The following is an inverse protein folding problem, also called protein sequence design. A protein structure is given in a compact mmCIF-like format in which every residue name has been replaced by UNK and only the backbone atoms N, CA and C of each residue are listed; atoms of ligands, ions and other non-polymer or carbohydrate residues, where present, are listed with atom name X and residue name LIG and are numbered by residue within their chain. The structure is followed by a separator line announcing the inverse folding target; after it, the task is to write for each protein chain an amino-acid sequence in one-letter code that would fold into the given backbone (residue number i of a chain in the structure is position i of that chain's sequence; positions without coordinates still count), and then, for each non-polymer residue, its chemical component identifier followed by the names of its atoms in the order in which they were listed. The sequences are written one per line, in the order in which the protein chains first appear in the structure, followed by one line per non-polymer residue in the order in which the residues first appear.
data_IF_536060616760
#
_entry.id   IF_536060616760
#
_cell.length_a   1.000
_cell.length_b   1.000
_cell.length_c   1.000
_cell.angle_alpha   90.00
_cell.angle_beta   90.00
_cell.angle_gamma   90.00
#
_symmetry.space_group_name_H-M   'P 1'
#
loop_
_entity.id
_entity.type
_entity.pdbx_description
1 polymer ?
#
# COMPACT_ATOMS: atom_id res chain seq x y z
N UNK A 1 66.47 64.25 -11.83
CA UNK A 1 65.31 63.72 -11.76
C UNK A 1 65.37 62.56 -12.43
N UNK A 2 64.87 61.36 -11.68
CA UNK A 2 64.15 60.90 -10.81
C UNK A 2 64.75 59.56 -10.19
N UNK A 3 64.03 59.12 -9.33
CA UNK A 3 64.15 58.47 -8.90
C UNK A 3 63.26 57.09 -9.07
N UNK A 4 63.67 56.13 -9.41
CA UNK A 4 62.84 54.98 -9.87
C UNK A 4 63.12 53.09 -9.01
N UNK A 5 61.94 52.97 -8.40
CA UNK A 5 61.90 52.18 -7.37
C UNK A 5 61.99 51.20 -7.65
N UNK A 6 62.78 50.35 -6.80
CA UNK A 6 62.73 48.57 -7.06
C UNK A 6 61.72 48.09 -7.25
N UNK A 7 61.77 47.04 -8.38
CA UNK A 7 60.89 45.59 -7.72
C UNK A 7 61.98 44.51 -8.24
N UNK A 8 62.31 44.29 -6.76
CA UNK A 8 62.78 42.65 -7.09
C UNK A 8 61.97 41.66 -7.24
N UNK A 9 62.50 40.90 -8.39
CA UNK A 9 61.27 40.09 -8.51
C UNK A 9 62.16 38.67 -7.82
N UNK A 10 61.48 38.05 -6.62
CA UNK A 10 62.11 36.98 -5.94
C UNK A 10 61.83 35.89 -6.56
N UNK A 11 63.14 35.31 -7.52
CA UNK A 11 63.50 33.88 -8.00
C UNK A 11 62.64 33.03 -7.62
N UNK A 12 61.94 32.14 -8.29
CA UNK A 12 60.79 31.40 -7.81
C UNK A 12 61.71 30.09 -7.77
N UNK A 13 62.31 29.93 -6.52
CA UNK A 13 63.21 28.42 -6.37
C UNK A 13 62.59 27.16 -6.84
N UNK A 14 63.23 26.96 -8.28
CA UNK A 14 62.85 25.41 -8.79
C UNK A 14 62.52 24.52 -8.43
N UNK A 15 63.32 24.29 -7.00
CA UNK A 15 63.09 23.03 -6.20
C UNK A 15 62.16 22.91 -5.27
N UNK A 16 61.78 24.42 -4.56
CA UNK A 16 60.46 24.29 -3.72
C UNK A 16 59.20 24.34 -4.48
N UNK A 17 59.08 24.70 -5.81
CA UNK A 17 58.09 24.54 -6.54
C UNK A 17 58.07 23.10 -6.94
N UNK A 18 58.87 22.36 -7.20
CA UNK A 18 58.79 21.01 -7.24
C UNK A 18 58.69 20.26 -6.37
N UNK A 19 58.88 20.74 -5.02
CA UNK A 19 58.59 20.12 -4.02
C UNK A 19 57.00 20.30 -3.70
N UNK A 20 56.71 21.51 -3.76
CA UNK A 20 55.02 22.44 -3.40
C UNK A 20 54.07 21.40 -4.37
N UNK A 21 54.62 21.01 -5.69
CA UNK A 21 53.46 20.72 -6.47
C UNK A 21 53.24 19.06 -5.84
N UNK A 22 54.30 18.59 -6.23
CA UNK A 22 54.70 17.49 -5.43
C UNK A 22 53.68 16.96 -4.00
N UNK A 23 53.72 17.91 -3.14
CA UNK A 23 52.97 17.98 -1.51
C UNK A 23 51.64 18.29 -1.82
N UNK A 24 51.10 19.12 -2.81
CA UNK A 24 49.75 19.45 -3.27
C UNK A 24 49.01 18.20 -3.84
N UNK A 25 49.72 17.58 -5.26
CA UNK A 25 49.35 16.08 -5.51
C UNK A 25 48.92 14.96 -3.99
N UNK A 26 50.05 14.82 -3.59
CA UNK A 26 50.19 13.88 -2.48
C UNK A 26 48.89 14.55 -1.41
N UNK A 27 48.61 15.86 -0.95
CA UNK A 27 47.46 16.44 -0.47
C UNK A 27 46.03 16.20 -0.90
N UNK A 28 45.97 16.05 -2.20
CA UNK A 28 44.83 15.60 -3.22
C UNK A 28 44.62 14.00 -3.44
N UNK A 29 45.48 13.31 -3.44
CA UNK A 29 45.73 12.09 -3.67
C UNK A 29 44.89 11.67 -2.26
N UNK A 30 45.55 11.81 -0.93
CA UNK A 30 44.89 11.56 0.20
C UNK A 30 43.25 11.80 0.49
N UNK A 31 43.05 13.31 0.71
CA UNK A 31 41.76 13.82 0.31
C UNK A 31 40.93 13.36 -0.71
N UNK A 32 41.21 12.85 -1.61
CA UNK A 32 40.42 12.21 -3.02
C UNK A 32 39.98 10.87 -2.53
N UNK A 33 41.02 10.17 -1.57
CA UNK A 33 41.11 8.68 -1.28
C UNK A 33 39.77 8.96 0.20
N UNK A 34 39.85 9.46 0.92
CA UNK A 34 39.52 10.01 2.32
C UNK A 34 37.71 10.66 1.51
N UNK A 35 37.77 10.89 0.73
CA UNK A 35 36.42 11.68 0.40
C UNK A 35 35.81 10.09 -0.66
N UNK A 36 36.81 9.43 -1.42
CA UNK A 36 36.12 8.22 -1.91
C UNK A 36 35.89 7.32 -0.82
N UNK A 37 36.22 7.01 0.16
CA UNK A 37 35.94 6.13 1.00
C UNK A 37 34.91 6.17 1.81
N UNK A 38 34.78 7.81 1.90
CA UNK A 38 33.54 7.97 3.26
C UNK A 38 32.43 8.55 2.63
N UNK A 39 32.27 8.82 1.15
CA UNK A 39 31.17 9.32 0.39
C UNK A 39 30.84 8.17 -1.10
N UNK A 40 32.46 8.03 -1.65
CA UNK A 40 31.87 7.04 -2.98
C UNK A 40 32.24 5.52 -2.54
N UNK A 41 32.23 4.95 -1.94
CA UNK A 41 32.57 3.26 -1.26
C UNK A 41 31.77 2.97 -1.46
N UNK A 42 30.88 2.40 -2.46
CA UNK A 42 29.70 0.95 -1.88
C UNK A 42 30.62 0.17 -1.44
N UNK A 43 30.12 -0.42 -0.30
CA UNK A 43 30.42 -1.70 0.32
C UNK A 43 30.14 -2.70 -0.26
N UNK A 44 31.30 -3.19 -0.92
CA UNK A 44 31.63 -4.46 -1.85
C UNK A 44 30.82 -5.78 -1.11
N UNK A 45 30.67 -5.99 0.06
CA UNK A 45 30.42 -7.21 1.12
C UNK A 45 28.89 -7.49 0.39
N UNK A 46 28.82 -8.63 0.06
CA UNK A 46 27.71 -9.55 -1.00
C UNK A 46 27.21 -10.03 0.79
N UNK A 47 25.85 -9.54 0.56
CA UNK A 47 25.06 -10.26 1.33
C UNK A 47 24.97 -11.94 1.87
N UNK A 48 25.16 -12.55 2.60
CA UNK A 48 25.24 -14.06 2.42
C UNK A 48 24.29 -14.86 3.03
N UNK A 49 24.16 -16.01 3.58
CA UNK A 49 23.09 -16.99 4.52
C UNK A 49 23.73 -16.82 5.90
N UNK A 50 22.98 -15.80 6.63
CA UNK A 50 23.70 -16.02 8.11
C UNK A 50 23.78 -14.13 8.62
N UNK A 51 23.96 -13.37 7.21
CA UNK A 51 24.50 -11.66 7.32
C UNK A 51 23.53 -11.24 7.91
N UNK A 52 23.72 -10.24 8.99
CA UNK A 52 22.31 -8.94 9.66
C UNK A 52 22.15 -8.27 8.18
N UNK A 53 21.10 -7.68 7.52
CA UNK A 53 20.85 -7.36 6.81
C UNK A 53 20.07 -6.06 6.82
N UNK A 54 20.19 -4.99 6.39
CA UNK A 54 19.07 -3.88 6.17
C UNK A 54 18.84 -3.60 4.80
N UNK A 55 17.35 -3.86 4.85
CA UNK A 55 16.97 -3.33 3.23
C UNK A 55 15.75 -1.92 3.48
N UNK A 56 15.64 -1.61 1.87
CA UNK A 56 14.73 -0.87 2.04
C UNK A 56 13.83 -1.56 0.76
N UNK A 57 11.90 -1.38 0.91
CA UNK A 57 11.70 -2.54 -0.44
C UNK A 57 10.65 -1.43 -0.79
N UNK A 58 9.86 -1.94 -1.34
CA UNK A 58 8.12 -1.71 -2.06
C UNK A 58 7.55 -3.00 -2.20
N UNK A 59 6.46 -3.66 -1.96
CA UNK A 59 5.52 -4.72 -2.42
C UNK A 59 4.46 -4.28 -2.87
N UNK A 60 4.04 -4.35 -4.61
CA UNK A 60 2.78 -4.43 -5.03
C UNK A 60 2.40 -5.55 -5.48
N UNK A 61 1.02 -5.45 -5.24
CA UNK A 61 0.45 -6.28 -6.72
C UNK A 61 0.16 -6.03 -7.84
N UNK A 62 -0.30 -7.27 -8.69
CA UNK A 62 -0.71 -7.27 -10.24
C UNK A 62 0.33 -6.73 -11.11
N UNK A 63 1.46 -5.47 -10.88
CA UNK A 63 2.68 -5.14 -11.59
C UNK A 63 4.18 -4.61 -10.73
N UNK A 64 5.10 -4.72 -11.58
CA UNK A 64 5.82 -4.12 -10.56
C UNK A 64 5.53 -2.60 -10.29
N UNK A 65 6.85 -1.89 -9.20
CA UNK A 65 6.42 -0.98 -8.88
C UNK A 65 7.45 0.26 -9.80
N UNK A 66 6.11 1.25 -10.21
CA UNK A 66 6.44 2.36 -11.41
C UNK A 66 5.75 1.72 -13.02
N UNK A 67 5.10 0.55 -12.83
CA UNK A 67 4.22 0.16 -13.87
C UNK A 67 2.38 0.22 -13.98
N UNK A 68 2.53 0.55 -14.79
CA UNK A 68 0.81 0.77 -14.59
C UNK A 68 0.00 -0.47 -14.05
N UNK A 69 -1.10 0.67 -13.26
CA UNK A 69 -1.69 -1.06 -12.24
C UNK A 69 -1.42 -1.35 -11.31
N UNK A 70 0.09 -0.73 -10.89
CA UNK A 70 0.84 -1.47 -10.01
C UNK A 70 -0.41 -0.70 -8.35
N UNK A 71 0.37 -2.00 -7.43
CA UNK A 71 -1.06 -1.06 -6.32
C UNK A 71 0.34 -1.46 -5.35
N UNK A 72 0.41 -0.67 -4.29
CA UNK A 72 1.63 -0.87 -3.13
C UNK A 72 0.85 -1.44 -2.15
N UNK A 73 0.89 -1.90 -1.25
CA UNK A 73 0.59 -2.88 -0.30
C UNK A 73 1.41 -2.77 0.92
N UNK A 74 2.66 -2.64 0.62
CA UNK A 74 3.51 -2.50 1.82
C UNK A 74 5.15 -2.05 1.31
N UNK A 75 5.80 -1.08 1.98
CA UNK A 75 6.64 -0.34 1.78
C UNK A 75 7.43 0.25 2.97
N UNK A 76 8.83 -0.09 3.39
CA UNK A 76 9.62 0.79 4.07
C UNK A 76 10.15 2.19 3.78
N UNK A 77 9.50 2.91 2.62
CA UNK A 77 9.34 4.09 1.90
C UNK A 77 8.62 4.92 2.33
N UNK A 78 8.40 5.92 3.46
CA UNK A 78 7.79 7.45 3.30
C UNK A 78 7.41 7.98 2.01
N UNK A 79 8.57 8.60 1.11
CA UNK A 79 7.97 8.74 -0.12
C UNK A 79 7.11 8.27 -1.22
N UNK A 80 7.28 6.65 -0.79
CA UNK A 80 5.76 5.93 -1.75
C UNK A 80 4.67 5.88 -0.86
N UNK A 81 4.55 5.98 -0.01
CA UNK A 81 3.52 5.57 1.15
C UNK A 81 2.79 6.94 1.13
N UNK A 82 3.41 8.29 1.54
CA UNK A 82 2.55 9.90 1.66
C UNK A 82 2.15 10.09 -0.05
N UNK A 83 2.58 9.21 -1.04
CA UNK A 83 2.41 9.86 -2.29
C UNK A 83 0.95 9.38 -2.78
N UNK A 84 0.18 10.39 -3.20
CA UNK A 84 -1.43 10.08 -3.01
C UNK A 84 -1.46 9.88 -4.71
N UNK A 85 -0.25 10.00 -5.93
CA UNK A 85 -0.30 9.90 -7.22
C UNK A 85 -0.10 7.80 -7.14
N UNK A 86 0.30 7.56 -6.18
CA UNK A 86 1.04 5.82 -5.60
C UNK A 86 -0.39 5.26 -5.00
N UNK A 87 -0.99 4.38 -6.00
CA UNK A 87 -2.24 3.49 -5.68
C UNK A 87 -1.82 2.39 -4.75
N UNK A 88 -2.53 2.43 -3.21
CA UNK A 88 -2.53 1.25 -2.62
C UNK A 88 -3.40 0.56 -2.37
N UNK A 89 -3.15 -0.45 -1.92
CA UNK A 89 -3.76 -1.46 -1.81
C UNK A 89 -5.06 -1.25 -0.71
N UNK A 90 -6.41 -1.76 -0.57
CA UNK A 90 -7.62 -1.70 0.55
C UNK A 90 -7.12 -1.88 1.55
N UNK A 91 -5.98 -3.26 1.96
CA UNK A 91 -5.41 -3.08 2.93
C UNK A 91 -4.67 -2.50 3.74
N UNK A 92 -4.15 -1.11 2.66
CA UNK A 92 -2.51 -0.58 2.87
C UNK A 92 -3.06 0.28 4.07
N UNK A 93 -2.43 0.38 5.22
CA UNK A 93 -2.65 1.63 6.39
C UNK A 93 -0.99 1.99 6.61
N UNK A 94 -1.46 3.32 6.32
CA UNK A 94 0.08 3.99 7.09
C UNK A 94 0.33 4.45 8.75
N UNK A 95 1.57 4.04 8.57
CA UNK A 95 2.30 3.84 9.81
C UNK A 95 2.40 5.47 10.60
N UNK A 96 1.59 6.25 10.28
CA UNK A 96 2.00 7.86 10.79
C UNK A 96 2.61 8.42 10.42
N UNK A 97 3.45 8.66 10.95
CA UNK A 97 4.83 9.96 10.19
C UNK A 97 6.33 9.62 9.40
N UNK A 98 6.66 10.04 8.95
CA UNK A 98 8.04 9.59 8.35
C UNK A 98 9.09 8.81 9.06
N UNK A 99 9.11 8.88 10.69
CA UNK A 99 9.85 8.44 11.42
C UNK A 99 9.61 6.74 11.53
N UNK A 100 8.69 6.57 11.22
CA UNK A 100 7.88 4.77 11.42
C UNK A 100 8.31 4.31 10.13
N UNK A 101 9.11 4.53 9.19
CA UNK A 101 8.88 4.23 7.58
C UNK A 101 10.85 4.05 7.42
N UNK A 102 11.40 3.28 8.49
CA UNK A 102 12.63 2.57 8.40
C UNK A 102 12.76 1.14 7.52
N UNK A 103 14.62 1.23 7.28
CA UNK A 103 14.83 -0.55 6.74
C UNK A 103 14.35 -1.21 7.83
N UNK A 104 13.93 -2.60 6.68
CA UNK A 104 13.36 -3.66 7.38
C UNK A 104 14.76 -4.57 7.63
N UNK A 105 14.80 -5.03 8.94
CA UNK A 105 16.18 -5.56 9.35
C UNK A 105 15.48 -6.93 9.43
N UNK A 106 17.16 -8.30 9.67
CA UNK A 106 16.71 -9.38 9.33
C UNK A 106 17.67 -10.17 9.20
N UNK A 107 17.85 -11.42 9.87
CA UNK A 107 19.08 -12.58 9.77
C UNK A 107 18.65 -13.13 8.19
N UNK A 108 19.30 -13.32 7.28
CA UNK A 108 19.52 -14.31 6.33
C UNK A 108 19.21 -15.48 6.66
N UNK A 109 18.35 -15.90 5.93
CA UNK A 109 18.03 -17.70 6.54
C UNK A 109 17.30 -17.74 7.89
N UNK A 110 17.35 -16.75 8.67
CA UNK A 110 16.35 -17.31 10.49
C UNK A 110 14.37 -17.61 9.50
N UNK A 111 14.29 -17.71 8.88
CA UNK A 111 12.57 -17.93 8.06
C UNK A 111 11.70 -16.71 8.84
N UNK A 112 11.93 -15.79 8.75
CA UNK A 112 11.14 -15.03 9.56
C UNK A 112 10.55 -14.00 8.38
N UNK A 113 11.07 -13.84 7.46
CA UNK A 113 10.29 -13.08 6.02
C UNK A 113 10.06 -14.45 4.96
N UNK A 114 9.58 -14.16 3.96
CA UNK A 114 8.77 -14.93 3.02
C UNK A 114 9.88 -15.35 2.31
N UNK A 115 10.25 -16.98 1.90
CA UNK A 115 11.44 -17.73 1.33
C UNK A 115 12.27 -17.16 0.15
N UNK A 116 11.13 -16.26 -1.01
CA UNK A 116 11.18 -15.86 -1.42
C UNK A 116 11.98 -14.41 -2.33
N UNK A 117 11.45 -13.75 -0.67
CA UNK A 117 11.85 -11.96 -0.24
C UNK A 117 13.61 -12.25 0.34
N UNK A 118 13.55 -13.46 1.07
CA UNK A 118 14.83 -13.63 1.90
C UNK A 118 15.71 -14.05 0.82
N UNK A 119 15.65 -15.49 0.20
CA UNK A 119 16.97 -15.43 -0.94
C UNK A 119 16.89 -14.60 -1.67
N UNK A 120 16.01 -13.66 -2.03
CA UNK A 120 16.19 -12.68 -3.20
C UNK A 120 17.82 -11.83 -2.54
N UNK A 121 17.91 -11.35 -1.48
CA UNK A 121 18.35 -10.06 -1.00
C UNK A 121 20.13 -11.36 -0.89
N UNK A 122 20.47 -12.48 -1.16
CA UNK A 122 21.32 -13.25 -1.29
C UNK A 122 21.65 -13.30 -2.13
N UNK A 123 23.71 -12.54 -2.40
CA UNK A 123 24.11 -12.10 -3.42
C UNK A 123 23.99 -10.70 -3.55
N UNK A 124 23.22 -9.76 -2.93
CA UNK A 124 23.66 -8.50 -3.33
C UNK A 124 24.48 -7.29 -2.60
N UNK A 125 25.13 -6.60 -3.47
CA UNK A 125 25.74 -5.72 -2.70
C UNK A 125 25.33 -4.65 -2.50
N UNK A 126 25.88 -4.30 -1.20
CA UNK A 126 25.13 -2.90 -0.44
C UNK A 126 25.18 -1.82 -1.74
N UNK A 127 24.11 -0.76 -1.26
CA UNK A 127 23.60 -0.13 -2.67
C UNK A 127 22.80 -1.03 -3.86
N UNK A 128 22.90 -1.89 -4.02
CA UNK A 128 21.94 -2.92 -5.38
C UNK A 128 20.76 -2.69 -4.79
N UNK A 129 20.07 -2.54 -6.52
CA UNK A 129 18.46 -2.97 -6.28
C UNK A 129 18.04 -4.27 -7.07
N UNK A 130 17.09 -4.89 -6.25
CA UNK A 130 16.74 -5.96 -7.05
C UNK A 130 14.98 -6.12 -7.44
N UNK A 131 14.49 -6.67 -8.31
CA UNK A 131 13.21 -6.72 -8.61
C UNK A 131 12.84 -7.68 -8.66
N UNK A 132 11.99 -8.90 -8.10
CA UNK A 132 11.52 -9.92 -7.98
C UNK A 132 9.89 -10.56 -7.71
N UNK A 133 9.42 -11.55 -8.65
CA UNK A 133 7.96 -11.70 -8.45
C UNK A 133 8.29 -12.91 -7.52
N UNK A 134 7.27 -13.28 -6.07
CA UNK A 134 6.84 -14.37 -5.44
C UNK A 134 5.64 -14.68 -5.92
N UNK A 135 5.22 -15.37 -6.66
CA UNK A 135 3.88 -16.25 -7.05
C UNK A 135 3.38 -16.62 -5.96
N UNK A 136 2.29 -16.58 -6.14
CA UNK A 136 0.90 -16.84 -5.34
C UNK A 136 0.65 -17.60 -4.41
N UNK A 137 1.27 -19.01 -5.05
CA UNK A 137 1.42 -20.18 -4.14
C UNK A 137 2.76 -20.10 -3.23
N UNK A 138 4.11 -18.90 -3.42
CA UNK A 138 4.95 -19.23 -2.72
C UNK A 138 4.86 -17.95 -1.61
N UNK A 139 3.89 -16.90 -1.65
CA UNK A 139 3.58 -15.48 -0.87
C UNK A 139 2.67 -16.23 0.45
N UNK A 140 1.74 -15.29 0.44
CA UNK A 140 0.73 -15.34 1.33
C UNK A 140 -0.39 -16.19 1.07
N UNK A 141 -0.51 -17.61 1.26
CA UNK A 141 -1.61 -18.53 1.16
C UNK A 141 -3.00 -18.37 2.01
N UNK A 142 -4.00 -18.44 1.76
CA UNK A 142 -5.23 -18.81 2.50
C UNK A 142 -6.04 -19.88 1.83
N UNK A 143 -6.67 -20.39 2.84
CA UNK A 143 -7.96 -20.96 1.80
C UNK A 143 -9.02 -20.24 1.71
N UNK A 144 -9.06 -20.22 0.58
CA UNK A 144 -10.47 -19.09 -0.23
C UNK A 144 -11.41 -19.91 -0.92
N UNK A 145 -12.84 -20.06 -0.75
CA UNK A 145 -13.77 -20.50 -1.30
C UNK A 145 -14.86 -19.58 -2.21
N UNK A 146 -13.99 -19.23 -3.47
CA UNK A 146 -14.46 -18.34 -4.13
C UNK A 146 -16.57 -18.61 -4.41
N UNK A 147 -16.75 -17.49 -4.18
CA UNK A 147 -17.86 -17.56 -4.55
C UNK A 147 -18.96 -16.70 -5.63
N UNK A 148 -19.57 -17.63 -6.33
CA UNK A 148 -20.35 -17.19 -7.49
C UNK A 148 -21.23 -16.20 -6.75
N UNK A 149 -21.76 -15.55 -7.02
CA UNK A 149 -23.26 -14.24 -6.85
C UNK A 149 -23.02 -13.83 -7.91
N UNK A 150 -25.15 -14.10 -8.35
CA UNK A 150 -25.76 -13.63 -9.19
C UNK A 150 -25.98 -11.59 -8.86
N UNK A 151 -25.85 -11.39 -10.56
CA UNK A 151 -25.66 -9.64 -10.12
C UNK A 151 -27.33 -9.19 -9.93
N UNK A 152 -27.75 -10.13 -10.20
CA UNK A 152 -29.73 -9.83 -10.27
C UNK A 152 -30.70 -10.67 -9.16
N UNK A 153 -31.30 -9.73 -8.64
CA UNK A 153 -32.33 -10.58 -7.49
C UNK A 153 -32.00 -10.77 -6.22
N UNK A 154 -30.91 -9.70 -5.97
CA UNK A 154 -30.33 -10.36 -4.25
C UNK A 154 -31.05 -9.39 -3.63
N UNK A 155 -31.13 -9.40 -2.44
CA UNK A 155 -32.25 -9.21 -1.65
C UNK A 155 -31.93 -8.78 0.07
N UNK A 156 -32.27 -7.96 0.69
CA UNK A 156 -32.38 -7.39 2.23
C UNK A 156 -33.10 -7.02 3.18
N UNK A 157 -33.32 -7.29 4.15
CA UNK A 157 -33.67 -6.76 4.74
C UNK A 157 -34.11 -4.93 5.08
N UNK A 158 -34.95 -4.17 5.55
CA UNK A 158 -35.35 -2.81 5.42
C UNK A 158 -34.84 -2.39 6.75
N UNK A 159 -35.00 -3.42 7.43
CA UNK A 159 -34.16 -2.92 9.13
C UNK A 159 -33.08 -3.51 9.25
N UNK A 160 -32.16 -3.70 9.98
CA UNK A 160 -30.94 -4.43 10.77
C UNK A 160 -30.41 -3.92 11.84
N UNK A 161 -29.58 -4.42 13.17
CA UNK A 161 -29.67 -4.29 14.16
C UNK A 161 -28.01 -4.46 14.67
N UNK A 162 -27.69 -3.00 14.65
CA UNK A 162 -26.00 -3.28 15.17
C UNK A 162 -25.64 -2.94 16.31
N UNK A 163 -24.47 -3.16 17.02
CA UNK A 163 -23.63 -2.85 18.38
C UNK A 163 -23.64 -1.17 18.30
N UNK A 164 -23.58 -0.56 18.89
CA UNK A 164 -23.08 0.59 19.40
C UNK A 164 -21.73 0.60 18.67
N UNK A 165 -20.90 -0.27 18.84
CA UNK A 165 -19.38 -0.54 18.50
C UNK A 165 -19.54 -0.90 16.95
N UNK A 166 -20.49 -1.28 16.06
CA UNK A 166 -20.81 -1.89 14.83
C UNK A 166 -20.87 -0.43 14.14
N UNK A 167 -21.95 0.32 14.79
CA UNK A 167 -22.35 1.64 13.84
C UNK A 167 -21.18 2.29 14.12
N UNK A 168 -20.47 3.00 15.47
CA UNK A 168 -19.06 3.65 15.63
C UNK A 168 -18.22 3.11 14.54
N UNK A 169 -17.87 2.06 13.94
CA UNK A 169 -16.52 1.22 13.38
C UNK A 169 -17.38 2.15 11.90
N UNK A 170 -18.45 1.60 11.42
CA UNK A 170 -18.71 2.23 10.22
C UNK A 170 -19.18 3.50 9.55
N UNK A 171 -19.58 4.45 11.00
CA UNK A 171 -19.59 5.73 10.34
C UNK A 171 -18.72 6.70 11.18
N UNK A 172 -17.82 5.89 11.97
CA UNK A 172 -17.38 7.56 12.61
C UNK A 172 -17.37 8.00 13.80
N UNK A 173 -18.98 7.88 14.07
CA UNK A 173 -19.87 8.43 15.63
C UNK A 173 -20.60 7.72 16.01
N UNK A 174 -20.32 8.21 16.96
CA UNK A 174 -22.35 7.58 17.87
C UNK A 174 -23.20 8.09 18.23
N UNK A 175 -24.21 7.49 17.56
CA UNK A 175 -25.57 7.96 17.35
C UNK A 175 -25.73 8.68 18.72
N UNK A 176 -27.24 9.78 18.71
CA UNK A 176 -27.66 10.51 19.84
C UNK A 176 -29.10 9.45 20.55
N UNK A 177 -28.76 9.11 21.87
CA UNK A 177 -29.56 7.91 22.28
C UNK A 177 -31.10 8.80 22.58
N UNK A 178 -31.15 10.03 22.44
CA UNK A 178 -32.90 10.93 22.48
C UNK A 178 -33.09 11.15 21.18
N UNK A 179 -32.73 11.24 19.95
CA UNK A 179 -32.80 11.66 18.78
C UNK A 179 -32.93 10.56 17.58
N UNK A 180 -33.76 10.61 16.40
CA UNK A 180 -33.07 9.81 15.48
C UNK A 180 -32.13 10.50 14.51
N UNK A 181 -31.22 9.75 14.26
CA UNK A 181 -29.90 9.95 13.20
C UNK A 181 -30.34 9.69 11.84
N UNK A 182 -29.93 10.63 11.44
CA UNK A 182 -30.73 10.43 9.45
C UNK A 182 -28.86 10.46 8.92
N UNK A 183 -29.26 9.18 7.65
CA UNK A 183 -27.67 9.01 7.11
C UNK A 183 -28.31 9.44 5.96
N UNK A 184 -27.80 10.15 4.81
CA UNK A 184 -27.76 10.18 3.37
C UNK A 184 -26.92 9.43 2.80
N UNK A 185 -26.13 8.88 3.07
CA UNK A 185 -25.44 7.60 2.53
C UNK A 185 -25.60 6.36 3.86
N UNK A 186 -25.71 5.32 3.56
CA UNK A 186 -25.67 4.44 4.50
C UNK A 186 -24.27 3.53 3.46
N UNK A 187 -23.73 2.58 4.34
CA UNK A 187 -23.01 1.24 3.72
C UNK A 187 -23.43 0.82 2.12
N UNK A 188 -24.79 1.27 1.84
CA UNK A 188 -25.49 0.87 1.08
C UNK A 188 -25.28 1.54 -0.28
N UNK A 189 -25.02 2.68 0.31
CA UNK A 189 -25.19 4.16 -0.78
C UNK A 189 -26.62 5.06 -0.61
N UNK A 190 -27.30 4.21 -0.14
CA UNK A 190 -29.28 4.89 -0.06
C UNK A 190 -29.13 5.36 1.02
N UNK A 191 -30.34 6.20 1.20
CA UNK A 191 -30.31 6.75 2.95
C UNK A 191 -31.08 5.72 3.86
N UNK A 192 -30.58 6.41 4.82
CA UNK A 192 -30.96 5.13 6.18
C UNK A 192 -31.41 6.50 7.41
N UNK A 193 -32.09 5.74 8.61
CA UNK A 193 -32.26 6.24 9.46
C UNK A 193 -31.44 5.57 11.17
N UNK A 194 -31.03 5.75 11.58
CA UNK A 194 -30.32 4.80 13.01
C UNK A 194 -30.92 5.55 14.32
N UNK A 195 -31.50 4.53 15.16
CA UNK A 195 -32.32 4.61 16.13
C UNK A 195 -31.43 4.25 17.67
N UNK A 196 -31.23 4.72 18.74
CA UNK A 196 -30.87 3.88 19.60
C UNK A 196 -31.82 3.32 20.43
N UNK A 197 -31.60 1.93 20.54
CA UNK A 197 -32.87 1.61 21.71
C UNK A 197 -31.88 1.01 23.12
N UNK A 198 -32.32 1.63 23.98
CA UNK A 198 -31.52 1.94 25.30
C UNK A 198 -32.62 0.65 25.95
N UNK A 199 -33.06 -0.11 25.91
CA UNK A 199 -33.23 -1.77 26.72
C UNK A 199 -32.44 -2.46 25.77
N UNK A 200 -31.75 -3.02 26.99
CA UNK A 200 -30.71 -4.22 26.95
C UNK A 200 -29.24 -3.76 25.92
N UNK A 201 -28.66 -3.55 26.42
CA UNK A 201 -26.94 -2.58 25.82
C UNK A 201 -26.78 -2.16 25.31
N UNK A 202 -27.51 -1.08 24.38
CA UNK A 202 -27.66 -0.45 23.47
C UNK A 202 -27.34 -0.63 22.16
N UNK A 203 -28.36 -1.49 21.34
CA UNK A 203 -28.41 -1.67 20.18
C UNK A 203 -29.11 -0.48 19.38
N UNK A 204 -28.53 -0.27 18.24
CA UNK A 204 -29.26 0.68 17.03
C UNK A 204 -29.32 -0.15 15.84
N UNK A 205 -30.99 0.31 15.67
CA UNK A 205 -31.99 -0.43 14.44
C UNK A 205 -31.93 0.85 13.59
N UNK A 206 -31.24 -0.07 12.34
CA UNK A 206 -31.21 0.71 11.56
C UNK A 206 -32.21 0.61 10.39
N UNK A 207 -32.95 1.46 9.38
CA UNK A 207 -34.00 1.87 8.95
C UNK A 207 -33.78 1.85 7.61
N UNK A 208 -33.27 1.04 6.61
CA UNK A 208 -32.80 1.18 5.10
C UNK A 208 -34.23 2.22 4.27
N UNK A 209 -34.20 3.37 3.48
CA UNK A 209 -34.80 4.04 2.85
C UNK A 209 -34.36 4.12 1.09
N UNK A 210 -34.19 2.98 0.48
CA UNK A 210 -33.92 3.36 -0.89
C UNK A 210 -35.34 3.36 -2.00
N UNK A 211 -34.85 4.04 -2.80
CA UNK A 211 -36.25 4.45 -3.79
C UNK A 211 -36.15 3.45 -4.91
N UNK A 212 -37.18 2.27 -5.25
CA UNK A 212 -37.42 2.10 -6.34
C UNK A 212 -37.28 2.01 -7.88
N UNK A 213 -36.16 1.92 -8.61
CA UNK A 213 -35.78 2.47 -9.75
C UNK A 213 -34.35 3.40 -9.61
N UNK A 214 -34.08 3.62 -8.48
CA UNK A 214 -33.17 4.22 -8.02
C UNK A 214 -31.80 3.82 -8.17
N UNK A 215 -30.43 4.08 -8.44
CA UNK A 215 -29.30 3.45 -8.48
C UNK A 215 -27.92 4.54 -6.81
N UNK A 216 -27.60 3.63 -6.34
CA UNK A 216 -27.02 4.11 -5.13
C UNK A 216 -25.53 3.63 -5.34
N UNK A 217 -24.41 4.31 -5.05
CA UNK A 217 -22.98 4.05 -5.43
C UNK A 217 -22.64 3.24 -3.80
N UNK A 218 -22.66 2.12 -3.80
CA UNK A 218 -21.95 1.48 -2.90
C UNK A 218 -20.30 1.40 -1.99
N UNK A 219 -19.60 1.28 -3.30
CA UNK A 219 -18.36 1.37 -3.29
C UNK A 219 -17.66 2.37 -4.68
N UNK A 220 -16.49 3.14 -4.64
CA UNK A 220 -16.19 4.12 -6.06
C UNK A 220 -15.18 4.19 -5.44
N UNK A 221 -14.08 3.44 -5.59
CA UNK A 221 -12.64 3.62 -5.51
C UNK A 221 -11.48 3.13 -6.72
N UNK A 222 -10.57 2.99 -6.30
CA UNK A 222 -9.52 3.32 -7.72
C UNK A 222 -9.59 1.86 -8.17
N UNK A 223 -9.98 0.68 -7.88
CA UNK A 223 -10.22 -0.50 -8.47
C UNK A 223 -11.47 -0.68 -9.36
N UNK A 224 -12.13 -0.05 -9.01
CA UNK A 224 -14.05 -0.24 -9.60
C UNK A 224 -14.59 0.69 -8.73
N UNK A 225 -15.90 0.74 -9.26
CA UNK A 225 -17.23 1.07 -8.82
C UNK A 225 -18.46 -0.04 -8.85
N UNK A 226 -19.05 -0.06 -7.66
CA UNK A 226 -20.06 -1.06 -7.29
C UNK A 226 -21.09 -0.13 -6.81
N UNK A 227 -22.39 -0.22 -7.79
CA UNK A 227 -23.17 0.47 -7.32
C UNK A 227 -24.65 -1.15 -7.18
N UNK A 228 -25.83 -0.07 -6.40
CA UNK A 228 -26.73 -0.90 -6.13
C UNK A 228 -28.19 -0.09 -6.89
N UNK A 229 -28.70 -1.45 -8.01
CA UNK A 229 -30.01 -0.95 -8.83
C UNK A 229 -30.56 -1.56 -7.45
N UNK A 230 -31.97 -0.46 -7.22
CA UNK A 230 -33.03 -1.03 -6.51
C UNK A 230 -34.16 -1.55 -7.28
N UNK A 231 -34.88 -2.87 -7.16
CA UNK A 231 -35.85 -3.14 -7.93
C UNK A 231 -37.14 -3.24 -7.44
N UNK A 232 -37.19 -3.85 -5.98
CA UNK A 232 -38.30 -2.97 -5.54
C UNK A 232 -38.37 -3.35 -4.21
N UNK A 233 -38.46 -2.57 -3.12
CA UNK A 233 -39.01 -2.15 -1.44
C UNK A 233 -40.36 -2.40 -1.09
N UNK A 234 -40.41 -3.94 -0.65
CA UNK A 234 -41.76 -4.43 -0.61
C UNK A 234 -41.68 -5.52 0.46
N UNK A 235 -42.55 -5.78 1.41
CA UNK A 235 -42.95 -6.91 2.62
C UNK A 235 -41.53 -6.97 3.27
N UNK A 236 -40.99 -5.59 4.32
CA UNK A 236 -39.50 -5.57 4.70
C UNK A 236 -38.66 -5.78 4.07
N UNK A 237 -38.39 -6.26 2.85
CA UNK A 237 -37.11 -6.19 2.00
C UNK A 237 -36.84 -5.67 1.22
N UNK A 238 -35.74 -4.95 0.72
CA UNK A 238 -35.06 -4.44 -0.43
C UNK A 238 -34.34 -5.69 -1.42
N UNK A 239 -34.95 -5.06 -3.11
CA UNK A 239 -34.63 -6.58 -4.15
C UNK A 239 -33.80 -5.53 -4.54
N UNK A 240 -32.64 -5.35 -5.36
CA UNK A 240 -31.30 -4.90 -5.65
C UNK A 240 -30.88 -6.23 -6.94
N UNK A 241 -30.33 -5.47 -7.49
CA UNK A 241 -28.96 -5.99 -8.83
C UNK A 241 -27.97 -4.62 -8.61
N UNK A 242 -27.17 -5.89 -8.52
CA UNK A 242 -25.46 -5.21 -8.33
C UNK A 242 -25.24 -4.52 -10.09
N UNK A 243 -24.49 -3.32 -9.68
CA UNK A 243 -23.90 -2.85 -11.38
C UNK A 243 -22.34 -2.75 -10.74
N UNK A 244 -21.55 -3.39 -11.37
CA UNK A 244 -20.04 -3.05 -11.00
C UNK A 244 -19.63 -2.57 -12.71
N UNK A 245 -18.71 -1.34 -12.84
CA UNK A 245 -18.41 -0.65 -13.81
C UNK A 245 -16.64 -0.44 -13.49
N UNK A 246 -16.12 0.16 -14.41
CA UNK A 246 -14.79 0.62 -14.13
C UNK A 246 -13.99 0.31 -13.26
N UNK A 247 -13.99 -1.27 -14.07
CA UNK A 247 -12.89 -2.49 -13.00
C UNK A 247 -11.69 -2.02 -13.78
N UNK A 248 -10.84 -2.88 -13.68
CA UNK A 248 -9.07 -2.63 -13.65
C UNK A 248 -9.26 -4.27 -14.32
N UNK A 249 -9.03 -4.70 -15.37
CA UNK A 249 -8.50 -5.99 -15.29
C UNK A 249 -6.94 -6.57 -14.59
N UNK A 250 -6.94 -7.79 -14.36
CA UNK A 250 -5.60 -8.40 -14.07
C UNK A 250 -5.97 -9.42 -14.56
N UNK A 251 -5.28 -10.66 -15.55
CA UNK A 251 -5.16 -11.41 -16.16
C UNK A 251 -7.02 -11.96 -16.19
N UNK A 252 -7.11 -13.29 -15.29
CA UNK A 252 -8.61 -13.18 -16.08
C UNK A 252 -9.22 -13.03 -15.25
N UNK A 253 -9.27 -12.25 -14.02
CA UNK A 253 -9.62 -11.02 -12.81
C UNK A 253 -9.62 -10.28 -13.40
N UNK A 254 -9.94 -9.19 -12.10
CA UNK A 254 -9.56 -8.39 -11.97
C UNK A 254 -8.91 -7.35 -10.52
N UNK A 255 -8.68 -6.15 -10.11
CA UNK A 255 -7.87 -5.99 -9.52
C UNK A 255 -8.80 -5.77 -8.53
N UNK A 256 -8.65 -6.21 -7.58
CA UNK A 256 -10.02 -6.38 -6.17
C UNK A 256 -10.52 -5.32 -5.70
N UNK A 257 -11.60 -5.70 -5.65
CA UNK A 257 -12.72 -4.43 -5.24
C UNK A 257 -13.39 -4.53 -3.86
N UNK A 258 -13.18 -4.05 -3.16
CA UNK A 258 -13.67 -4.23 -1.43
C UNK A 258 -14.65 -3.39 -1.60
N UNK A 259 -15.61 -5.07 -1.08
CA UNK A 259 -16.71 -4.32 -1.09
C UNK A 259 -17.26 -4.48 0.59
N UNK A 260 -17.48 -3.65 1.38
CA UNK A 260 -17.92 -3.14 3.31
C UNK A 260 -19.33 -3.28 3.36
N UNK A 261 -20.32 -3.69 3.22
CA UNK A 261 -21.45 -3.55 4.02
C UNK A 261 -21.51 -3.78 5.64
N UNK A 262 -20.03 -3.78 6.32
CA UNK A 262 -20.40 -4.08 7.49
C UNK A 262 -20.43 -4.99 8.10
N UNK A 263 -21.81 -5.83 8.48
CA UNK A 263 -21.79 -7.10 8.12
C UNK A 263 -21.55 -8.21 7.32
N UNK A 264 -21.13 -7.51 6.24
CA UNK A 264 -20.69 -8.53 5.13
C UNK A 264 -19.33 -8.03 4.25
N UNK A 265 -17.98 -8.40 4.68
CA UNK A 265 -16.89 -7.84 3.76
C UNK A 265 -16.12 -9.13 2.86
N UNK A 266 -16.29 -8.35 1.44
CA UNK A 266 -15.83 -9.78 0.57
C UNK A 266 -14.67 -8.71 -0.41
N UNK A 267 -14.18 -8.94 -1.15
CA UNK A 267 -13.44 -8.89 -2.31
C UNK A 267 -13.86 -9.23 -3.80
N UNK A 268 -14.26 -8.56 -4.97
CA UNK A 268 -15.11 -8.99 -6.21
C UNK A 268 -13.47 -9.21 -6.43
N UNK A 269 -13.22 -10.37 -7.46
CA UNK A 269 -12.42 -10.81 -8.27
C UNK A 269 -12.37 -11.32 -9.01
N UNK A 270 -13.75 -11.75 -10.23
CA UNK A 270 -14.06 -11.29 -11.05
C UNK A 270 -15.13 -11.50 -11.72
N UNK A 271 -15.38 -11.08 -13.05
CA UNK A 271 -16.99 -10.38 -13.44
C UNK A 271 -16.96 -12.12 -13.99
N UNK A 272 -18.23 -12.45 -14.57
CA UNK A 272 -18.70 -13.39 -15.77
C UNK A 272 -20.28 -12.99 -16.09
N UNK A 273 -20.38 -12.16 -16.76
CA UNK A 273 -21.72 -12.02 -17.92
C UNK A 273 -22.22 -11.68 -16.94
N UNK A 274 -23.62 -12.42 -16.02
CA UNK A 274 -24.66 -11.97 -15.13
C UNK A 274 -24.24 -12.21 -13.77
N UNK A 275 -23.04 -12.48 -13.57
CA UNK A 275 -22.50 -13.27 -11.76
C UNK A 275 -20.82 -12.28 -11.94
N UNK A 276 -20.76 -12.34 -10.61
CA UNK A 276 -19.21 -12.01 -10.38
C UNK A 276 -18.59 -12.96 -8.94
N UNK A 277 -17.38 -13.07 -8.84
CA UNK A 277 -17.26 -14.08 -8.19
C UNK A 277 -16.40 -13.17 -7.25
N UNK A 278 -16.47 -13.85 -5.77
CA UNK A 278 -15.97 -13.30 -4.24
C UNK A 278 -14.66 -14.08 -3.93
N UNK A 279 -13.79 -13.30 -2.94
CA UNK A 279 -13.40 -14.11 -2.09
C UNK A 279 -13.45 -13.22 -0.61
N UNK A 280 -13.28 -13.69 0.23
CA UNK A 280 -13.28 -13.02 1.86
C UNK A 280 -12.02 -12.96 2.66
N UNK A 281 -11.08 -13.95 1.96
CA UNK A 281 -9.80 -13.16 2.66
C UNK A 281 -9.12 -12.02 2.45
N UNK A 282 -8.30 -11.47 3.50
CA UNK A 282 -7.22 -10.28 2.98
C UNK A 282 -7.17 -9.78 1.63
N UNK A 283 -6.53 -8.76 1.28
CA UNK A 283 -6.24 -8.95 0.20
C UNK A 283 -5.24 -9.48 -0.82
N UNK A 284 -3.73 -9.65 0.26
CA UNK A 284 -2.58 -10.33 0.15
C UNK A 284 -2.43 -11.74 -0.13
N UNK A 285 -3.98 -12.43 0.60
CA UNK A 285 -3.48 -13.96 0.04
C UNK A 285 -4.14 -14.16 -1.14
N UNK A 286 -3.36 -15.20 -1.65
CA UNK A 286 -3.45 -15.90 -2.92
C UNK A 286 -2.61 -14.87 -4.42
N UNK A 287 -2.17 -13.85 -4.16
CA UNK A 287 -1.97 -12.60 -4.80
C UNK A 287 -0.37 -12.89 -5.28
N UNK A 288 0.36 -13.11 -6.49
CA UNK A 288 1.84 -12.67 -6.90
C UNK A 288 1.87 -11.36 -6.29
N UNK A 289 3.15 -11.29 -5.58
CA UNK A 289 3.78 -10.20 -4.96
C UNK A 289 5.28 -9.88 -6.06
N UNK A 290 4.89 -8.78 -6.32
CA UNK A 290 6.16 -7.74 -6.89
C UNK A 290 6.85 -6.93 -5.83
N UNK A 291 7.92 -7.59 -5.59
CA UNK A 291 8.95 -6.64 -4.46
C UNK A 291 10.09 -5.93 -5.45
N UNK A 292 10.57 -4.78 -5.19
CA UNK A 292 11.85 -3.78 -5.46
C UNK A 292 12.25 -3.67 -4.15
N UNK A 293 13.49 -4.07 -4.03
CA UNK A 293 14.64 -4.61 -2.59
C UNK A 293 15.76 -3.77 -2.89
N UNK A 294 16.28 -3.04 -1.92
CA UNK A 294 17.58 -1.87 -2.33
C UNK A 294 18.18 -2.62 -0.83
N UNK A 295 19.27 -3.29 -0.97
CA UNK A 295 20.08 -3.55 0.22
C UNK A 295 21.00 -2.24 0.44
N UNK A 296 20.34 -2.06 1.72
CA UNK A 296 21.14 -0.28 2.55
C UNK A 296 22.42 -0.85 3.57
N UNK A 297 22.51 -2.34 4.08
CA UNK A 297 23.68 -2.47 4.69
C UNK A 297 23.35 -4.32 5.10
N UNK A 298 24.51 -4.49 5.33
CA UNK A 298 25.07 -6.06 4.79
C UNK A 298 26.14 -6.17 6.01
N UNK A 299 25.99 -6.99 7.09
CA UNK A 299 26.86 -7.30 8.17
C UNK A 299 27.33 -8.99 8.96
#
# INVERSE_FOLDING_TARGET
MADDEKKVKKDRDPIFWTCLIVFILAVCAVTGAMIYNDNFRTDSTAAVNGSSVSVDYIGTFYAPFGENNAVVFDTSKWSVANDDNVTKSNDFTGRGDQSAYTTLNFKIGDGTLLPGFNNAVIGMKVGETKRIVIPAGEGYTAPSTPQTVQMNGNTMPTTENLTQAQFSALYGFTPNASTITTLDKSVYGWPATATVNSTNGNSITMNYMPQPGSEYTAVDSDFGKVALKVTSVQNGQITFNYVISNTISNGSGIQLILVDFGTSKFYITALSGSSFTTQVVAERYNQDLYFEITLVSAK
#
